data_IF_559086990736
#
_entry.id   IF_559086990736
#
_cell.length_a   1.000
_cell.length_b   1.000
_cell.length_c   1.000
_cell.angle_alpha   90.00
_cell.angle_beta   90.00
_cell.angle_gamma   90.00
#
_symmetry.space_group_name_H-M   'P 1'
#
loop_
_entity.id
_entity.type
_entity.pdbx_description
1 polymer ?
#
# COMPACT_ATOMS: atom_id res chain seq x y z
N UNK A 1 9.02 3.96 -5.65
CA UNK A 1 9.38 3.80 -6.90
C UNK A 1 8.69 4.43 -7.88
N UNK A 2 8.69 4.68 -8.43
CA UNK A 2 8.36 5.92 -9.60
C UNK A 2 7.06 5.26 -10.48
N UNK A 3 6.91 3.63 -10.71
CA UNK A 3 6.11 3.05 -10.79
C UNK A 3 4.48 3.11 -9.43
N UNK A 4 5.00 2.96 -8.41
CA UNK A 4 4.34 2.76 -7.12
C UNK A 4 4.31 3.87 -6.87
N UNK A 5 4.23 5.25 -7.25
CA UNK A 5 3.95 6.93 -6.63
C UNK A 5 2.51 6.92 -6.19
N UNK A 6 2.06 7.94 -5.58
CA UNK A 6 0.86 7.87 -5.07
C UNK A 6 0.01 8.10 -6.42
N UNK A 7 0.62 9.56 -7.02
CA UNK A 7 -0.15 9.76 -8.19
C UNK A 7 -0.43 8.90 -9.22
N UNK A 8 0.50 8.05 -9.27
CA UNK A 8 0.66 6.76 -10.16
C UNK A 8 -0.81 5.81 -9.49
N UNK A 9 -0.25 5.11 -8.55
CA UNK A 9 -1.46 4.36 -7.85
C UNK A 9 -3.14 4.91 -7.53
N UNK A 10 -3.18 6.06 -7.50
CA UNK A 10 -4.59 6.96 -7.61
C UNK A 10 -5.11 7.06 -8.99
N UNK A 11 -4.20 7.32 -10.47
CA UNK A 11 -4.97 6.89 -11.55
C UNK A 11 -5.45 6.15 -11.93
N UNK A 12 -4.34 4.70 -11.62
CA UNK A 12 -4.65 3.62 -12.13
C UNK A 12 -6.30 2.89 -11.05
N UNK A 13 -6.25 3.37 -9.97
CA UNK A 13 -7.61 2.86 -8.90
C UNK A 13 -8.86 3.27 -10.15
N UNK A 14 -8.26 4.53 -10.88
CA UNK A 14 -9.63 5.35 -11.79
C UNK A 14 -9.82 4.36 -12.81
N UNK A 15 -9.69 3.16 -13.37
CA UNK A 15 -9.88 2.41 -14.54
C UNK A 15 -10.41 1.05 -14.11
N UNK A 16 -10.47 0.86 -12.48
CA UNK A 16 -11.17 -0.59 -11.58
C UNK A 16 -10.59 -1.37 -12.59
N UNK A 17 -9.31 -1.57 -12.47
CA UNK A 17 -8.29 -2.80 -12.94
C UNK A 17 -8.33 -4.03 -11.70
N UNK A 18 -7.85 -5.12 -11.68
CA UNK A 18 -7.60 -5.64 -11.22
C UNK A 18 -5.57 -6.17 -11.43
N UNK A 19 -4.90 -5.24 -10.19
CA UNK A 19 -3.14 -4.78 -10.51
C UNK A 19 -2.38 -5.44 -9.46
N UNK A 20 -0.90 -5.19 -9.70
CA UNK A 20 -0.44 -5.89 -8.80
C UNK A 20 0.93 -5.16 -8.98
N UNK A 21 1.66 -4.50 -8.07
CA UNK A 21 2.60 -3.34 -8.11
C UNK A 21 3.78 -3.89 -6.45
N UNK A 22 4.77 -3.32 -6.58
CA UNK A 22 5.97 -4.07 -5.72
C UNK A 22 6.22 -2.17 -5.07
N UNK A 23 6.02 -2.71 -3.96
CA UNK A 23 6.41 -1.58 -2.57
C UNK A 23 7.98 -1.40 -2.52
N UNK A 24 8.17 -0.64 -1.78
CA UNK A 24 9.59 0.16 -1.30
C UNK A 24 9.48 -0.33 0.13
N UNK A 25 10.23 -0.97 1.00
CA UNK A 25 9.81 -1.66 2.69
C UNK A 25 9.61 -0.29 3.68
N UNK A 26 9.65 0.94 2.94
CA UNK A 26 10.20 1.95 3.88
C UNK A 26 8.53 2.76 3.52
N UNK A 27 7.47 2.16 2.87
CA UNK A 27 6.64 2.81 2.67
C UNK A 27 5.47 2.24 3.77
N UNK A 28 5.01 3.83 4.33
CA UNK A 28 3.72 4.08 5.30
C UNK A 28 2.29 2.88 5.40
N UNK A 29 2.34 2.38 5.79
CA UNK A 29 1.17 1.50 5.78
C UNK A 29 0.34 1.64 6.90
N UNK A 30 -1.14 1.66 7.49
CA UNK A 30 -2.10 1.54 8.77
C UNK A 30 -2.80 -0.11 8.57
N UNK A 31 -1.83 -0.66 9.48
CA UNK A 31 -2.44 -2.40 8.79
C UNK A 31 -3.77 -2.24 10.00
N UNK A 32 -4.37 -1.79 11.22
CA UNK A 32 -4.78 -2.08 12.26
C UNK A 32 -5.49 -0.73 12.53
N UNK A 33 -5.58 0.45 12.04
CA UNK A 33 -5.93 1.46 12.47
C UNK A 33 -5.33 2.55 13.35
N UNK A 34 -4.52 2.20 14.24
CA UNK A 34 -3.80 2.63 15.30
C UNK A 34 -2.87 3.88 15.02
N UNK A 35 -2.15 3.87 13.34
CA UNK A 35 -1.70 4.44 12.95
C UNK A 35 -0.89 3.98 11.81
N UNK A 36 0.34 4.89 11.17
CA UNK A 36 1.02 4.54 10.46
C UNK A 36 2.27 4.36 10.86
N UNK A 37 2.68 3.23 10.04
CA UNK A 37 4.21 2.82 10.61
C UNK A 37 4.95 1.94 9.33
N UNK A 38 5.75 2.09 8.73
CA UNK A 38 6.85 1.29 7.80
C UNK A 38 5.89 -0.10 7.69
N UNK A 39 6.33 -0.84 6.33
CA UNK A 39 5.84 -1.90 5.70
C UNK A 39 7.23 -2.67 6.24
N UNK A 40 7.75 -2.59 6.73
CA UNK A 40 9.12 -3.53 7.23
C UNK A 40 8.65 -3.82 8.87
N UNK A 41 7.70 -3.31 9.42
CA UNK A 41 7.03 -3.03 10.53
C UNK A 41 5.88 -3.69 10.53
N UNK A 42 5.22 -4.56 9.33
CA UNK A 42 4.07 -4.80 9.43
C UNK A 42 3.89 -6.13 9.09
N UNK A 43 3.56 -6.93 10.18
CA UNK A 43 3.19 -8.48 10.30
C UNK A 43 2.64 -8.90 8.78
N UNK A 44 2.78 -9.31 8.14
CA UNK A 44 2.14 -10.29 6.57
C UNK A 44 1.88 -11.76 6.87
N UNK A 45 0.85 -11.96 6.98
CA UNK A 45 0.27 -13.10 6.79
C UNK A 45 0.37 -13.73 5.52
N UNK A 46 0.46 -15.05 5.53
CA UNK A 46 0.89 -15.96 4.25
C UNK A 46 -0.34 -16.39 3.58
N UNK A 47 -1.72 -15.82 4.00
CA UNK A 47 -2.80 -15.35 3.00
C UNK A 47 -3.21 -14.48 2.98
N UNK A 48 -2.50 -13.14 2.82
CA UNK A 48 -2.10 -12.00 2.91
C UNK A 48 -2.71 -10.80 4.07
N UNK A 49 -2.30 -10.07 4.16
CA UNK A 49 -3.17 -8.94 5.02
C UNK A 49 -3.30 -7.59 4.14
N UNK A 50 -3.92 -7.00 4.64
CA UNK A 50 -5.00 -5.71 4.07
C UNK A 50 -4.60 -4.86 4.65
N UNK A 51 -4.05 -3.40 4.51
CA UNK A 51 -3.66 -2.32 4.69
C UNK A 51 -4.09 -1.22 4.44
N UNK A 52 -4.25 -0.20 4.86
CA UNK A 52 -4.38 1.09 4.30
C UNK A 52 -3.20 1.89 4.06
N UNK A 53 -2.92 1.93 2.73
CA UNK A 53 -1.64 2.87 2.69
C UNK A 53 -1.94 4.59 2.83
N UNK A 54 -0.66 4.72 3.86
CA UNK A 54 -0.82 6.45 3.84
C UNK A 54 -1.27 7.20 2.67
N UNK A 55 -2.06 8.16 2.89
CA UNK A 55 -2.49 8.82 1.63
C UNK A 55 -3.14 8.64 0.42
N UNK A 56 -3.38 6.94 0.41
CA UNK A 56 -4.14 6.50 -1.10
C UNK A 56 -5.59 6.27 -0.65
N UNK A 57 -6.31 7.10 -0.45
CA UNK A 57 -7.37 7.02 -0.01
C UNK A 57 -7.96 6.58 1.14
#
# INVERSE_FOLDING_TARGET
SWYSSRENLTLIRRHEWIWLTGFKCNRHVNPDGQGHRPLTQVEIAATGTVVHLKGYG
#
